data_IF_310558601547
#
_entry.id   IF_310558601547
#
_cell.length_a   1.000
_cell.length_b   1.000
_cell.length_c   1.000
_cell.angle_alpha   90.00
_cell.angle_beta   90.00
_cell.angle_gamma   90.00
#
_symmetry.space_group_name_H-M   'P 1'
#
loop_
_entity.id
_entity.type
_entity.pdbx_description
1 polymer ?
#
# COMPACT_ATOMS: atom_id res chain seq x y z
N UNK A 1 14.00 -1.54 22.43
CA UNK A 1 13.30 -1.13 22.98
C UNK A 1 12.03 -1.60 23.01
N UNK A 2 11.21 -0.63 23.92
CA UNK A 2 9.57 -1.60 24.19
C UNK A 2 8.60 -0.70 22.97
N UNK A 3 8.65 -1.54 22.10
CA UNK A 3 7.32 -0.69 20.91
C UNK A 3 5.77 -0.30 21.99
N UNK A 4 4.79 -0.06 21.08
CA UNK A 4 3.88 0.94 21.95
C UNK A 4 3.04 -0.74 21.66
N UNK A 5 2.20 -1.44 22.76
CA UNK A 5 0.80 -2.47 21.92
C UNK A 5 -0.02 -1.93 20.70
N UNK A 6 0.49 -2.69 19.65
CA UNK A 6 -0.40 -2.50 18.02
C UNK A 6 -1.47 -3.81 17.88
N UNK A 7 -2.17 -3.38 17.48
CA UNK A 7 -3.23 -3.86 16.57
C UNK A 7 -3.41 -3.12 15.26
N UNK A 8 -3.65 -3.88 14.15
CA UNK A 8 -4.05 -3.55 13.07
C UNK A 8 -5.12 -4.33 12.70
N UNK A 9 -6.69 -3.28 12.40
CA UNK A 9 -7.93 -4.28 12.14
C UNK A 9 -8.03 -4.08 10.93
N UNK A 10 -8.82 -4.92 10.07
CA UNK A 10 -9.20 -4.88 8.41
C UNK A 10 -9.85 -6.16 8.35
N UNK A 11 -10.11 -6.15 6.39
CA UNK A 11 -11.08 -7.43 6.57
C UNK A 11 -10.05 -8.39 6.33
N UNK A 12 -10.17 -9.87 5.76
CA UNK A 12 -9.39 -10.90 5.81
C UNK A 12 -9.18 -10.96 4.40
N UNK A 13 -8.45 -9.80 4.13
CA UNK A 13 -8.13 -9.54 2.67
C UNK A 13 -6.69 -8.53 2.87
N UNK A 14 -5.93 -8.46 1.66
CA UNK A 14 -4.24 -7.75 1.92
C UNK A 14 -4.85 -6.38 1.87
N UNK A 15 -5.98 -6.01 0.71
CA UNK A 15 -6.26 -4.38 0.46
C UNK A 15 -5.52 -3.40 0.81
N UNK A 16 -6.02 -2.24 1.72
CA UNK A 16 -5.38 -0.89 2.22
C UNK A 16 -4.31 -1.00 3.38
N UNK A 17 -4.95 -2.38 3.74
CA UNK A 17 -4.59 -3.09 5.14
C UNK A 17 -2.82 -3.52 5.47
N UNK A 18 -2.64 -3.82 4.28
CA UNK A 18 -1.29 -4.87 3.98
C UNK A 18 0.04 -3.88 3.73
N UNK A 19 -0.19 -2.80 3.44
CA UNK A 19 0.99 -1.59 3.33
C UNK A 19 1.36 -1.06 4.96
N UNK A 20 0.59 -1.40 5.61
CA UNK A 20 0.67 -1.27 7.16
C UNK A 20 1.19 -2.64 7.67
N UNK A 21 0.71 -3.95 7.81
CA UNK A 21 1.51 -5.10 8.09
C UNK A 21 2.81 -4.70 7.80
N UNK A 22 2.79 -4.97 5.96
CA UNK A 22 4.17 -5.16 5.55
C UNK A 22 5.19 -4.22 6.37
N UNK A 23 5.11 -2.86 6.69
CA UNK A 23 5.90 -2.04 7.17
C UNK A 23 6.35 -2.31 8.71
N UNK A 24 5.17 -2.88 9.50
CA UNK A 24 5.71 -3.32 11.00
C UNK A 24 6.46 -4.88 10.85
N UNK A 25 5.75 -5.35 9.94
CA UNK A 25 6.77 -6.79 9.98
C UNK A 25 7.88 -7.00 9.27
N UNK A 26 8.50 -5.97 8.40
CA UNK A 26 10.02 -6.10 7.94
C UNK A 26 10.70 -4.84 8.90
N UNK A 27 9.70 -4.13 9.23
CA UNK A 27 10.65 -3.41 11.05
C UNK A 27 10.67 -4.44 11.76
N UNK A 28 10.57 -5.60 12.12
CA UNK A 28 10.48 -6.53 13.13
C UNK A 28 9.65 -6.09 14.34
N UNK A 29 8.25 -5.28 14.20
CA UNK A 29 7.81 -4.70 15.24
C UNK A 29 6.50 -5.52 15.99
N UNK A 30 6.25 -6.04 16.65
CA UNK A 30 5.06 -7.33 16.95
C UNK A 30 3.99 -5.78 17.11
N UNK A 31 2.72 -6.63 16.49
CA UNK A 31 1.19 -6.47 16.46
C UNK A 31 0.30 -7.44 16.62
N UNK A 32 -0.95 -7.16 16.44
CA UNK A 32 -1.91 -8.23 16.37
C UNK A 32 -2.43 -8.07 15.08
N UNK A 33 -2.77 -9.07 14.01
CA UNK A 33 -3.34 -8.48 12.88
C UNK A 33 -5.05 -9.19 13.26
N UNK A 34 -5.86 -8.18 13.48
CA UNK A 34 -7.17 -8.36 13.89
C UNK A 34 -7.90 -8.76 12.08
N UNK A 35 -8.65 -9.58 12.15
CA UNK A 35 -9.56 -9.92 10.59
C UNK A 35 -10.85 -9.94 10.80
N UNK A 36 -11.59 -8.74 10.11
CA UNK A 36 -13.20 -8.76 10.51
C UNK A 36 -13.84 -9.46 9.03
N UNK A 37 -14.94 -9.82 9.48
CA UNK A 37 -16.24 -10.07 8.35
C UNK A 37 -17.10 -9.05 8.18
N UNK A 38 -17.46 -9.32 7.12
CA UNK A 38 -18.50 -7.76 6.86
C UNK A 38 -19.48 -7.84 7.37
N UNK A 39 -20.15 -8.39 8.58
CA UNK A 39 -21.13 -8.33 9.93
C UNK A 39 -20.80 -7.83 10.89
N UNK A 40 -19.11 -8.18 11.31
CA UNK A 40 -18.20 -7.56 12.26
C UNK A 40 -17.59 -6.42 12.20
N UNK A 41 -17.41 -5.74 10.92
CA UNK A 41 -16.75 -4.23 10.74
C UNK A 41 -18.64 -3.80 10.54
N UNK A 42 -19.61 -3.84 10.31
CA UNK A 42 -21.11 -3.48 9.87
C UNK A 42 -21.62 -3.03 11.38
N UNK A 43 -20.81 -4.10 12.77
CA UNK A 43 -21.41 -3.86 14.19
C UNK A 43 -20.77 -2.79 14.66
N UNK A 44 -19.46 -2.46 14.33
CA UNK A 44 -18.42 -1.85 14.67
C UNK A 44 -18.14 -0.41 14.23
N UNK A 45 -18.81 -0.45 12.56
CA UNK A 45 -18.69 1.15 11.85
C UNK A 45 -18.45 2.47 12.39
N UNK A 46 -19.67 1.97 13.08
CA UNK A 46 -20.40 3.85 13.56
C UNK A 46 -19.45 3.88 15.29
N UNK A 47 -18.52 3.08 15.49
CA UNK A 47 -17.94 3.86 16.65
C UNK A 47 -16.51 3.70 16.23
N UNK A 48 -15.77 3.55 15.22
CA UNK A 48 -14.42 3.83 14.27
C UNK A 48 -14.32 5.37 14.36
N UNK A 49 -13.36 5.78 14.49
CA UNK A 49 -13.16 7.62 13.79
C UNK A 49 -13.39 7.71 12.56
N UNK A 50 -13.45 7.17 11.79
CA UNK A 50 -13.80 7.62 10.59
C UNK A 50 -15.06 6.69 9.58
N UNK A 51 -15.30 6.03 10.40
CA UNK A 51 -16.33 4.68 9.74
C UNK A 51 -15.66 3.82 9.04
N UNK A 52 -14.33 3.35 9.18
CA UNK A 52 -13.62 3.15 8.08
C UNK A 52 -12.65 1.95 8.12
N UNK A 53 -12.15 1.00 7.99
CA UNK A 53 -10.83 0.15 8.01
C UNK A 53 -9.87 0.79 6.65
N UNK A 54 -8.73 0.56 7.01
CA UNK A 54 -8.32 -0.11 8.05
C UNK A 54 -7.70 0.49 9.28
N UNK A 55 -7.72 0.27 10.43
CA UNK A 55 -7.45 1.00 11.88
C UNK A 55 -6.40 0.37 12.59
N UNK A 56 -5.65 0.93 12.80
CA UNK A 56 -4.27 0.79 13.75
C UNK A 56 -4.40 1.08 15.50
N UNK A 57 -4.48 0.34 16.11
CA UNK A 57 -4.86 0.66 17.58
C UNK A 57 -3.19 1.19 18.34
N UNK A 58 -3.57 1.88 18.50
CA UNK A 58 -1.72 2.11 19.39
C UNK A 58 -2.39 2.58 21.25
N UNK A 59 -1.81 1.63 21.79
CA UNK A 59 -1.82 1.97 23.16
C UNK A 59 -3.24 1.72 23.86
N UNK A 60 -4.37 1.21 22.87
CA UNK A 60 -5.83 1.18 23.20
C UNK A 60 -6.47 2.33 22.36
N UNK A 61 -5.86 3.24 21.92
CA UNK A 61 -6.42 4.72 20.78
C UNK A 61 -6.61 3.80 19.61
N UNK A 62 -7.68 4.33 18.93
CA UNK A 62 -7.76 3.79 16.98
C UNK A 62 -8.00 4.82 16.29
N UNK A 63 -7.02 4.62 15.61
CA UNK A 63 -6.92 5.59 14.21
C UNK A 63 -6.96 5.12 12.88
N UNK A 64 -7.25 5.75 11.93
CA UNK A 64 -7.14 5.32 10.75
C UNK A 64 -6.58 6.10 9.67
N UNK A 65 -6.66 5.67 8.36
CA UNK A 65 -5.89 6.03 6.88
C UNK A 65 -4.29 5.54 6.92
N UNK A 66 -4.72 4.44 6.13
CA UNK A 66 -3.62 3.57 5.96
C UNK A 66 -1.82 4.14 5.61
N UNK A 67 -2.09 4.76 5.32
CA UNK A 67 -0.75 5.57 4.90
C UNK A 67 -0.17 6.56 5.65
N UNK A 68 -0.87 7.08 6.62
CA UNK A 68 -0.59 7.53 8.07
C UNK A 68 0.04 7.24 8.83
N UNK A 69 -0.98 5.67 9.27
CA UNK A 69 -0.36 4.68 9.71
C UNK A 69 1.05 4.11 9.15
N UNK A 70 0.89 3.93 7.96
CA UNK A 70 2.02 3.36 7.37
C UNK A 70 3.35 4.48 8.33
N UNK A 71 2.88 5.44 7.82
CA UNK A 71 4.21 6.53 8.49
C UNK A 71 4.54 6.10 10.21
N UNK A 72 3.41 6.22 10.87
CA UNK A 72 3.82 6.04 11.75
C UNK A 72 4.68 4.42 12.36
N UNK A 73 4.61 3.32 11.32
CA UNK A 73 5.22 2.03 11.73
C UNK A 73 6.35 2.42 11.52
N UNK A 74 6.36 3.15 9.92
CA UNK A 74 7.89 3.21 9.29
C UNK A 74 8.74 4.12 10.10
N UNK A 75 8.41 5.06 10.83
CA UNK A 75 8.72 6.10 12.04
C UNK A 75 9.04 5.18 13.32
N UNK A 76 8.61 4.19 13.46
CA UNK A 76 9.23 3.48 14.75
C UNK A 76 9.95 2.17 14.37
N UNK A 77 9.86 2.03 12.58
CA UNK A 77 10.80 0.75 12.52
C UNK A 77 12.32 0.98 11.81
N UNK A 78 11.96 2.90 11.27
CA UNK A 78 13.35 2.79 10.35
C UNK A 78 13.44 3.06 9.04
N UNK A 79 12.02 2.57 8.58
CA UNK A 79 11.37 2.81 7.23
C UNK A 79 11.32 3.71 6.49
N UNK A 80 10.71 4.96 7.61
CA UNK A 80 10.39 6.79 7.33
C UNK A 80 11.88 7.77 7.96
N UNK A 81 12.95 8.45 6.83
CA UNK A 81 14.00 8.89 7.64
C UNK A 81 13.16 10.01 8.34
N UNK A 82 12.97 10.36 9.21
CA UNK A 82 12.03 11.33 10.18
C UNK A 82 13.19 13.03 10.71
N UNK A 83 14.57 12.13 10.46
CA UNK A 83 15.44 13.54 10.60
C UNK A 83 15.83 14.08 8.99
N UNK A 84 15.30 13.69 7.79
CA UNK A 84 15.61 13.96 6.88
C UNK A 84 14.64 14.44 6.26
N UNK A 85 14.01 16.28 6.14
CA UNK A 85 13.09 16.34 5.57
C UNK A 85 12.60 15.96 4.41
N UNK A 86 13.63 16.22 3.42
CA UNK A 86 13.65 16.46 2.05
C UNK A 86 13.27 14.81 1.37
N UNK A 87 14.07 13.90 1.89
CA UNK A 87 13.89 12.17 2.12
C UNK A 87 12.61 11.83 2.46
N UNK A 88 12.10 12.94 3.50
CA UNK A 88 10.91 12.62 3.98
C UNK A 88 9.86 12.81 3.20
N UNK A 89 9.86 14.43 2.14
CA UNK A 89 8.97 14.50 1.86
C UNK A 89 8.59 13.99 0.38
N UNK A 90 10.08 13.49 -0.37
CA UNK A 90 10.20 12.70 -1.48
C UNK A 90 9.59 11.23 -1.37
N UNK A 91 9.43 10.59 0.01
CA UNK A 91 8.20 9.75 0.33
C UNK A 91 6.91 10.07 0.27
N UNK A 92 6.56 11.41 1.21
CA UNK A 92 5.48 11.66 0.78
C UNK A 92 4.55 11.69 -0.43
N UNK A 93 5.59 12.43 -1.08
CA UNK A 93 5.29 12.82 -2.53
C UNK A 93 4.90 11.03 -3.49
N UNK A 94 5.50 10.04 -3.36
CA UNK A 94 4.99 9.18 -3.77
C UNK A 94 4.25 8.60 -3.68
N UNK A 95 3.67 8.21 -2.08
CA UNK A 95 2.74 7.58 -1.65
C UNK A 95 1.57 8.80 -1.93
N UNK A 96 1.71 9.50 -1.81
CA UNK A 96 0.40 10.37 -2.05
C UNK A 96 0.27 9.70 -3.58
N UNK A 97 1.07 10.18 -4.12
CA UNK A 97 0.18 9.37 -6.15
C UNK A 97 -0.09 8.64 -6.14
N UNK A 98 0.62 7.27 -5.60
CA UNK A 98 -0.10 6.18 -4.92
C UNK A 98 -1.36 5.68 -4.56
N UNK A 99 -1.91 6.62 -3.46
CA UNK A 99 -3.00 6.90 -3.38
C UNK A 99 -4.16 6.75 -4.10
N UNK A 100 -3.52 7.84 -5.06
CA UNK A 100 -4.33 8.46 -6.02
C UNK A 100 -4.82 7.20 -7.14
N UNK A 101 -3.49 6.69 -7.52
CA UNK A 101 -4.09 5.32 -8.51
C UNK A 101 -4.67 4.40 -7.54
N UNK A 102 -4.47 4.20 -6.20
CA UNK A 102 -5.44 3.19 -5.69
C UNK A 102 -6.82 3.79 -6.06
N UNK A 103 -7.06 4.93 -5.35
CA UNK A 103 -8.43 5.48 -5.38
C UNK A 103 -9.25 5.79 -7.18
N UNK A 104 -8.34 5.45 -7.75
CA UNK A 104 -9.08 5.63 -9.21
C UNK A 104 -9.45 4.00 -9.32
N UNK A 105 -8.40 2.94 -9.31
CA UNK A 105 -9.01 1.58 -9.22
C UNK A 105 -10.12 1.31 -8.64
N UNK A 106 -10.26 2.15 -7.46
CA UNK A 106 -11.43 1.52 -6.46
C UNK A 106 -12.38 2.16 -7.09
N UNK A 107 -12.50 3.19 -7.14
CA UNK A 107 -13.42 4.12 -8.20
C UNK A 107 -14.20 3.53 -9.35
N UNK A 108 -13.34 2.93 -10.01
CA UNK A 108 -13.69 1.62 -10.96
C UNK A 108 -14.06 0.53 -10.94
N UNK A 109 -13.11 -0.27 -10.11
CA UNK A 109 -13.39 -1.86 -9.87
C UNK A 109 -14.61 -2.11 -9.06
N UNK A 110 -15.31 -0.73 -8.02
CA UNK A 110 -15.59 -0.97 -6.69
C UNK A 110 -16.84 0.04 -7.05
N UNK A 111 -17.29 0.30 -7.94
CA UNK A 111 -18.45 1.35 -8.53
C UNK A 111 -19.77 0.41 -7.61
N UNK A 112 -20.81 1.15 -7.13
CA UNK A 112 -21.88 0.40 -6.54
C UNK A 112 -23.10 0.32 -7.57
N UNK A 113 -22.75 1.07 -9.03
CA UNK A 113 -23.06 0.29 -9.82
C UNK A 113 -22.61 -0.15 -10.60
N UNK A 114 -22.98 -1.77 -10.77
CA UNK A 114 -22.18 -2.68 -11.60
C UNK A 114 -22.08 -2.37 -13.20
N UNK A 115 -23.39 -1.20 -13.86
CA UNK A 115 -23.41 -1.60 -15.13
C UNK A 115 -22.39 -0.33 -15.46
N UNK A 116 -21.84 0.66 -14.74
CA UNK A 116 -21.13 1.87 -14.89
C UNK A 116 -19.50 1.01 -15.11
N UNK A 117 -19.43 -0.21 -14.35
CA UNK A 117 -17.86 -0.59 -14.18
C UNK A 117 -16.86 -0.78 -16.03
N UNK A 118 -17.44 -1.17 -16.40
CA UNK A 118 -16.84 -1.39 -17.94
C UNK A 118 -16.21 -0.49 -18.41
N UNK A 119 -17.32 1.26 -18.25
CA UNK A 119 -16.85 2.15 -18.63
C UNK A 119 -15.80 2.77 -18.38
N UNK A 120 -15.86 2.85 -16.97
CA UNK A 120 -15.15 3.46 -15.86
C UNK A 120 -13.76 2.51 -15.76
N UNK A 121 -13.89 1.05 -15.80
CA UNK A 121 -12.36 0.39 -16.18
C UNK A 121 -11.43 1.13 -17.56
N UNK A 122 -12.40 1.10 -18.64
CA UNK A 122 -12.12 1.43 -19.68
C UNK A 122 -11.19 2.81 -20.08
N UNK A 123 -12.04 3.97 -19.17
CA UNK A 123 -11.90 4.93 -19.00
C UNK A 123 -10.52 5.23 -17.89
N UNK A 124 -10.33 4.56 -17.20
CA UNK A 124 -8.68 4.35 -16.14
C UNK A 124 -7.97 3.93 -16.89
N UNK A 125 -8.08 2.80 -17.73
CA UNK A 125 -6.99 2.11 -18.57
C UNK A 125 -6.32 3.13 -19.94
N UNK A 126 -7.42 3.53 -20.41
CA UNK A 126 -6.85 4.57 -21.40
C UNK A 126 -6.61 5.96 -21.49
N UNK A 127 -7.39 6.38 -20.23
CA UNK A 127 -6.76 7.38 -20.24
C UNK A 127 -6.64 8.02 -18.51
N UNK A 128 -6.62 7.58 -17.81
CA UNK A 128 -5.74 7.89 -16.13
C UNK A 128 -4.87 7.20 -15.77
N UNK A 129 -4.80 6.04 -16.00
CA UNK A 129 -3.46 5.07 -15.81
C UNK A 129 -2.26 5.53 -16.86
N UNK A 130 -2.63 5.38 -17.89
CA UNK A 130 -1.27 6.18 -18.93
C UNK A 130 -0.79 7.63 -18.44
N UNK A 131 -1.61 8.66 -18.08
CA UNK A 131 -1.29 10.10 -17.13
C UNK A 131 -0.31 9.82 -16.07
N UNK A 132 -1.29 9.07 -15.03
CA UNK A 132 -0.78 8.58 -13.74
C UNK A 132 0.39 7.54 -13.48
N UNK A 133 1.15 7.08 -14.22
CA UNK A 133 1.88 5.60 -13.96
C UNK A 133 3.32 6.49 -14.55
N UNK A 134 3.29 7.29 -15.71
CA UNK A 134 4.59 7.64 -16.39
C UNK A 134 5.11 8.98 -15.58
N UNK A 135 4.38 9.86 -14.44
CA UNK A 135 4.31 10.67 -13.46
C UNK A 135 5.05 9.88 -12.49
N UNK A 136 4.74 8.81 -11.96
CA UNK A 136 5.16 8.22 -10.84
C UNK A 136 7.11 7.47 -11.15
N UNK A 137 6.68 6.63 -12.48
CA UNK A 137 7.92 6.48 -12.50
C UNK A 137 8.93 7.87 -12.94
N UNK A 138 8.48 8.73 -13.49
CA UNK A 138 9.44 9.60 -13.72
C UNK A 138 10.16 10.33 -12.41
N UNK A 139 9.54 10.11 -11.22
CA UNK A 139 10.29 10.81 -9.71
C UNK A 139 10.97 9.68 -9.26
N UNK A 140 11.19 7.90 -9.58
CA UNK A 140 12.23 6.89 -9.15
C UNK A 140 13.40 7.29 -9.59
N UNK A 141 14.14 8.72 -9.64
CA UNK A 141 15.18 9.13 -10.52
C UNK A 141 16.07 8.43 -9.44
N UNK A 142 15.98 7.56 -8.73
CA UNK A 142 17.69 7.05 -7.47
C UNK A 142 18.13 6.11 -8.57
N UNK A 143 19.54 5.87 -8.52
CA UNK A 143 20.70 4.78 -8.88
C UNK A 143 20.35 3.50 -7.91
N UNK A 144 20.09 3.85 -6.54
CA UNK A 144 19.79 2.60 -5.94
C UNK A 144 19.21 1.31 -5.96
N UNK A 145 19.07 0.26 -5.07
CA UNK A 145 18.63 -0.89 -5.26
C UNK A 145 16.55 -0.27 -5.13
N UNK A 146 16.58 0.34 -4.31
CA UNK A 146 15.36 1.10 -4.09
C UNK A 146 15.05 2.47 -3.95
N UNK A 147 13.88 2.86 -3.75
CA UNK A 147 13.63 4.62 -4.53
C UNK A 147 14.61 5.61 -3.54
N UNK A 148 15.17 5.77 -2.32
CA UNK A 148 16.36 6.43 -1.81
C UNK A 148 17.24 6.06 -1.55
N UNK A 149 17.49 5.20 -2.44
CA UNK A 149 19.05 4.66 -2.57
C UNK A 149 18.89 3.02 -2.26
N UNK A 150 19.92 2.79 -1.10
CA UNK A 150 20.44 1.40 -0.84
C UNK A 150 19.38 0.81 0.32
N UNK A 151 18.62 1.67 1.12
CA UNK A 151 17.29 2.05 2.35
C UNK A 151 15.74 1.64 1.90
N UNK A 152 15.59 0.29 2.36
CA UNK A 152 14.63 -0.04 1.70
C UNK A 152 13.41 1.42 2.70
N UNK A 153 12.19 1.51 1.97
CA UNK A 153 11.53 2.90 3.21
C UNK A 153 9.99 2.24 2.95
N UNK A 154 9.05 3.49 3.73
CA UNK A 154 7.65 2.84 2.97
C UNK A 154 7.39 2.98 1.53
N UNK A 155 8.07 4.13 0.97
CA UNK A 155 7.53 4.48 -0.47
C UNK A 155 8.35 2.86 -1.31
N UNK A 156 8.48 2.20 -0.99
CA UNK A 156 9.10 1.22 -1.44
C UNK A 156 8.09 -0.28 -1.68
N UNK A 157 7.43 -0.38 -0.15
CA UNK A 157 6.66 -0.98 0.04
C UNK A 157 5.12 -0.89 -0.38
N UNK A 158 5.15 0.36 -1.08
CA UNK A 158 3.61 0.81 -1.51
C UNK A 158 3.92 0.68 -2.90
N UNK A 159 4.87 1.13 -3.78
CA UNK A 159 5.47 0.87 -4.89
C UNK A 159 5.66 -1.11 -5.29
N UNK A 160 6.05 -1.32 -4.56
CA UNK A 160 5.83 -3.10 -4.79
C UNK A 160 4.07 -3.50 -4.70
N UNK A 161 3.49 -3.31 -3.35
CA UNK A 161 2.14 -3.38 -3.48
C UNK A 161 1.10 -3.07 -4.65
N UNK A 162 1.49 -2.01 -5.36
CA UNK A 162 1.07 -1.40 -6.76
C UNK A 162 1.44 -2.19 -7.87
N UNK A 163 2.80 -2.46 -8.04
CA UNK A 163 3.04 -3.32 -9.02
C UNK A 163 2.36 -4.94 -8.49
N UNK A 164 2.43 -5.67 -7.72
CA UNK A 164 1.54 -6.97 -8.05
C UNK A 164 0.10 -6.44 -7.77
N UNK A 165 -0.25 -5.28 -7.65
CA UNK A 165 -2.01 -5.55 -7.87
C UNK A 165 -1.93 -4.86 -9.35
N UNK A 166 -1.07 -4.32 -10.05
CA UNK A 166 -1.75 -3.57 -11.65
C UNK A 166 -0.84 -5.01 -12.78
N UNK A 167 0.48 -5.67 -12.22
CA UNK A 167 0.77 -6.02 -13.16
C UNK A 167 0.29 -8.08 -12.85
N UNK A 168 -0.47 -7.99 -11.88
CA UNK A 168 -1.17 -9.48 -11.32
C UNK A 168 -2.11 -9.71 -12.56
N UNK A 169 -2.54 -9.35 -13.55
CA UNK A 169 -3.84 -9.83 -14.48
C UNK A 169 -5.14 -10.65 -14.02
N UNK A 170 -5.48 -10.42 -12.55
CA UNK A 170 -6.23 -10.79 -11.61
C UNK A 170 -7.49 -9.71 -12.12
N UNK A 171 -7.67 -8.51 -12.70
CA UNK A 171 -8.39 -7.59 -12.65
C UNK A 171 -8.98 -7.52 -14.04
N UNK A 172 -9.75 -7.70 -14.33
CA UNK A 172 -11.10 -8.05 -15.42
C UNK A 172 -11.00 -6.70 -15.96
N UNK A 173 -10.11 -6.62 -17.37
CA UNK A 173 -10.34 -4.81 -18.39
C UNK A 173 -8.95 -4.33 -17.71
N UNK A 174 -8.34 -4.88 -16.70
CA UNK A 174 -6.90 -3.97 -16.70
C UNK A 174 -5.68 -4.90 -17.21
N UNK A 175 -4.92 -4.74 -18.16
CA UNK A 175 -3.68 -5.97 -19.17
C UNK A 175 -3.15 -5.45 -18.00
N UNK A 176 -2.53 -7.07 -17.80
CA UNK A 176 -1.17 -7.15 -17.19
C UNK A 176 0.26 -6.47 -17.34
N UNK A 177 0.27 -6.03 -18.22
CA UNK A 177 1.10 -5.15 -19.43
C UNK A 177 1.35 -3.96 -19.15
N UNK A 178 0.13 -3.27 -18.62
CA UNK A 178 -0.05 -2.03 -18.15
C UNK A 178 1.28 -1.70 -17.19
N UNK A 179 1.90 -2.38 -16.60
CA UNK A 179 3.26 -2.14 -16.06
C UNK A 179 4.63 -1.75 -16.92
N UNK A 180 4.43 -2.58 -17.92
CA UNK A 180 5.77 -3.19 -18.95
C UNK A 180 6.55 -1.84 -19.32
N UNK A 181 6.06 -0.67 -19.17
CA UNK A 181 6.56 0.60 -19.51
C UNK A 181 7.52 1.24 -18.52
N UNK A 182 7.87 0.64 -17.11
CA UNK A 182 8.23 1.43 -15.90
C UNK A 182 8.85 0.25 -15.05
N UNK A 183 10.58 0.10 -16.06
CA UNK A 183 11.34 -0.67 -15.76
C UNK A 183 11.94 -0.15 -14.48
N UNK A 184 12.02 1.21 -13.79
CA UNK A 184 12.56 1.28 -12.36
C UNK A 184 11.29 0.82 -11.73
N UNK A 185 10.63 1.24 -11.78
CA UNK A 185 9.68 0.83 -10.61
C UNK A 185 9.44 -0.54 -10.90
N UNK A 186 9.72 -1.86 -11.82
CA UNK A 186 9.95 -2.96 -11.72
C UNK A 186 11.06 -3.44 -10.63
N UNK A 187 12.25 -2.81 -10.98
CA UNK A 187 13.15 -2.73 -10.08
C UNK A 187 13.11 -2.50 -8.91
N UNK A 188 12.51 -1.52 -8.15
CA UNK A 188 11.99 -1.75 -7.15
C UNK A 188 11.59 -2.89 -6.19
N UNK A 189 10.05 -3.03 -7.50
CA UNK A 189 9.23 -4.04 -7.11
C UNK A 189 10.33 -5.08 -6.66
N UNK A 190 11.27 -5.57 -7.27
CA UNK A 190 12.19 -7.00 -7.26
C UNK A 190 12.67 -6.74 -6.12
N UNK A 191 13.67 -5.87 -6.11
CA UNK A 191 14.71 -5.76 -4.82
C UNK A 191 13.78 -5.91 -3.43
N UNK A 192 12.28 -5.18 -3.50
CA UNK A 192 11.27 -5.58 -2.49
C UNK A 192 10.98 -6.81 -2.24
N UNK A 193 10.57 -7.79 -2.88
CA UNK A 193 10.05 -8.79 -3.31
C UNK A 193 11.52 -9.82 -3.16
N UNK A 194 12.25 -9.51 -3.21
CA UNK A 194 13.58 -10.49 -2.37
C UNK A 194 14.13 -10.52 -1.39
N UNK A 195 12.94 -9.33 -0.93
CA UNK A 195 13.74 -9.17 0.78
C UNK A 195 13.12 -10.11 1.53
N UNK A 196 14.51 -10.92 2.91
CA UNK A 196 13.32 -11.86 3.25
C UNK A 196 12.26 -11.88 3.87
N UNK A 197 12.28 -10.87 4.76
CA UNK A 197 11.32 -10.34 5.51
C UNK A 197 9.85 -10.16 4.86
N UNK A 198 9.67 -9.68 3.16
CA UNK A 198 8.79 -9.79 2.78
C UNK A 198 8.54 -11.12 2.26
N UNK A 199 9.49 -11.85 1.76
CA UNK A 199 9.30 -13.34 1.36
C UNK A 199 8.48 -14.60 2.63
N UNK A 200 9.20 -13.92 3.59
CA UNK A 200 8.70 -14.80 5.47
C UNK A 200 7.07 -14.01 5.35
N UNK A 201 6.92 -12.84 4.71
CA UNK A 201 5.31 -12.55 5.05
C UNK A 201 4.40 -12.85 4.04
N UNK A 202 4.86 -12.73 2.55
CA UNK A 202 4.26 -13.16 1.74
C UNK A 202 4.12 -14.69 1.89
N UNK A 203 4.56 -15.71 2.27
CA UNK A 203 4.51 -17.18 2.65
C UNK A 203 3.93 -17.26 3.87
N UNK A 204 3.07 -16.75 4.34
CA UNK A 204 2.66 -17.29 5.85
C UNK A 204 1.15 -16.47 5.31
N UNK A 205 0.88 -15.61 4.46
CA UNK A 205 0.11 -14.85 3.69
C UNK A 205 -0.11 -14.95 2.11
N UNK A 206 -0.16 -16.16 1.67
CA UNK A 206 -0.65 -16.34 0.16
C UNK A 206 -1.83 -15.16 0.10
N UNK A 207 -1.00 -14.42 -1.23
CA UNK A 207 -2.70 -13.59 -1.61
C UNK A 207 -4.00 -14.69 -2.60
N UNK A 208 -4.93 -14.26 -1.74
CA UNK A 208 -5.83 -15.57 -2.36
C UNK A 208 -6.45 -14.58 -3.67
#
# INVERSE_FOLDING_TARGET
>A
MAYPTLKVTYFDSPGRAEFVRLALFVANIPFEDERLTGEQFGARKQSLPFKQLPTLTVNGEVHCQSHAMARYAGSLGGLYPASDPLASYRIDEVLDADKDVVNALIAALFHPDATQKPALIKDLVENKLPVMLPCIEARLNSTGKYFLGDKLTIADIALYLMWKTLASGHWEGIPSTIMDGYPRWKAIAQAVEAHPRIQEWNAKHPAH
#
